data_IF_320333545901
#
_entry.id   IF_320333545901
#
_cell.length_a   1.000
_cell.length_b   1.000
_cell.length_c   1.000
_cell.angle_alpha   90.00
_cell.angle_beta   90.00
_cell.angle_gamma   90.00
#
_symmetry.space_group_name_H-M   'P 1'
#
loop_
_entity.id
_entity.type
_entity.pdbx_description
1 polymer ?
#
# COMPACT_ATOMS: atom_id res chain seq x y z
N UNK A 1 17.71 1.52 18.34
CA UNK A 1 16.65 1.17 18.54
C UNK A 1 15.23 0.96 17.94
N UNK A 2 14.74 2.30 17.07
CA UNK A 2 13.67 2.62 16.16
C UNK A 2 13.48 1.12 15.06
N UNK A 3 14.37 0.58 14.56
CA UNK A 3 14.41 -0.23 13.84
C UNK A 3 13.70 -1.45 14.22
N UNK A 4 14.15 -2.07 15.20
CA UNK A 4 14.05 -3.23 16.13
C UNK A 4 12.19 -3.07 16.88
N UNK A 5 11.96 -2.16 17.10
CA UNK A 5 10.52 -2.04 17.17
C UNK A 5 9.51 -1.95 16.20
N UNK A 6 10.14 -1.78 14.89
CA UNK A 6 9.59 -1.45 13.84
C UNK A 6 9.43 -3.15 13.24
N UNK A 7 10.63 -3.90 13.15
CA UNK A 7 10.65 -5.01 12.54
C UNK A 7 9.56 -5.82 13.69
N UNK A 8 9.55 -5.80 14.85
CA UNK A 8 8.77 -6.19 15.74
C UNK A 8 7.16 -6.20 16.01
N UNK A 9 6.92 -4.89 15.53
CA UNK A 9 5.34 -4.35 15.06
C UNK A 9 4.94 -5.19 13.60
N UNK A 10 5.77 -5.23 12.42
CA UNK A 10 5.29 -5.75 11.57
C UNK A 10 5.11 -7.23 11.70
N UNK A 11 5.94 -8.06 12.04
CA UNK A 11 5.89 -9.49 12.77
C UNK A 11 4.98 -9.44 13.65
N UNK A 12 4.31 -8.75 14.77
CA UNK A 12 3.55 -9.06 15.46
C UNK A 12 2.04 -9.14 14.56
N UNK A 13 1.95 -7.95 13.57
CA UNK A 13 0.84 -7.33 12.75
C UNK A 13 0.51 -9.10 11.53
N UNK A 14 1.62 -9.51 11.61
CA UNK A 14 1.77 -11.11 10.34
C UNK A 14 1.34 -12.12 11.09
N UNK A 15 1.65 -12.11 12.36
CA UNK A 15 1.42 -12.85 13.16
C UNK A 15 -0.18 -12.96 13.87
N UNK A 16 -0.82 -11.92 14.25
CA UNK A 16 -2.14 -11.58 14.09
C UNK A 16 -3.12 -11.73 13.22
N UNK A 17 -2.56 -11.83 11.78
CA UNK A 17 -3.69 -12.17 10.13
C UNK A 17 -3.84 -13.53 10.48
N UNK A 18 -3.18 -14.28 11.30
CA UNK A 18 -3.09 -16.03 11.03
C UNK A 18 -3.48 -17.07 12.23
N UNK A 19 -3.74 -16.15 13.50
CA UNK A 19 -3.93 -16.25 14.60
C UNK A 19 -5.23 -16.53 14.90
N UNK A 20 -5.85 -17.57 15.21
CA UNK A 20 -7.21 -17.31 15.78
C UNK A 20 -7.76 -16.18 16.77
N UNK A 21 -9.15 -16.04 16.97
CA UNK A 21 -9.42 -14.60 17.06
C UNK A 21 -9.26 -14.51 18.53
N UNK A 22 -9.07 -15.14 19.49
CA UNK A 22 -8.94 -15.74 21.18
C UNK A 22 -7.57 -15.12 21.47
N UNK A 23 -6.85 -15.69 20.57
CA UNK A 23 -5.47 -15.94 20.70
C UNK A 23 -4.79 -14.59 20.47
N UNK A 24 -5.28 -13.80 19.48
CA UNK A 24 -5.58 -12.63 18.75
C UNK A 24 -5.31 -11.42 19.76
N UNK A 25 -6.46 -11.33 20.92
CA UNK A 25 -7.08 -10.78 21.54
C UNK A 25 -6.09 -10.54 22.90
N UNK A 26 -5.69 -11.97 23.47
CA UNK A 26 -4.44 -11.96 24.23
C UNK A 26 -3.46 -11.51 23.82
N UNK A 27 -2.53 -11.83 23.19
CA UNK A 27 -1.59 -11.08 22.18
C UNK A 27 -1.77 -9.45 22.45
N UNK A 28 -2.81 -8.95 21.57
CA UNK A 28 -2.74 -7.87 21.67
C UNK A 28 -2.88 -7.28 22.93
N UNK A 29 -3.21 -7.40 24.12
CA UNK A 29 -3.41 -7.27 25.48
C UNK A 29 -2.08 -7.29 25.71
N UNK A 30 -1.03 -8.27 25.79
CA UNK A 30 0.33 -8.43 26.25
C UNK A 30 1.03 -7.67 25.93
N UNK A 31 0.89 -7.35 24.51
CA UNK A 31 1.89 -5.89 23.53
C UNK A 31 1.29 -4.87 24.47
N UNK A 32 0.08 -4.47 24.45
CA UNK A 32 -0.49 -2.68 25.55
C UNK A 32 0.63 -3.21 27.14
N UNK A 33 -0.05 -4.35 27.74
CA UNK A 33 0.63 -4.13 29.15
C UNK A 33 2.24 -4.17 28.57
N UNK A 34 3.02 -4.87 27.80
CA UNK A 34 4.21 -4.28 27.95
C UNK A 34 4.84 -3.32 27.26
N UNK A 35 4.57 -2.42 26.02
CA UNK A 35 4.27 -1.09 25.98
C UNK A 35 4.24 -0.42 27.22
N UNK A 36 2.94 -0.25 27.48
CA UNK A 36 2.69 0.77 28.68
C UNK A 36 2.28 0.12 30.10
N UNK A 37 3.50 -0.32 30.88
CA UNK A 37 3.80 -0.88 32.06
C UNK A 37 3.42 0.31 32.66
N UNK A 38 3.61 1.35 32.86
CA UNK A 38 2.97 2.69 33.94
C UNK A 38 1.93 2.73 33.70
N UNK A 39 0.73 2.57 32.57
CA UNK A 39 -0.57 2.48 32.67
C UNK A 39 -1.72 1.66 33.35
N UNK A 40 -2.50 1.79 34.46
CA UNK A 40 -3.09 1.15 35.24
C UNK A 40 -4.07 0.30 34.16
N UNK A 41 -4.19 -1.11 34.21
CA UNK A 41 -5.24 -2.08 33.16
C UNK A 41 -6.50 -1.87 34.13
N UNK A 42 -7.50 -2.26 33.56
CA UNK A 42 -8.66 -2.45 34.10
C UNK A 42 -9.22 -3.51 32.88
N UNK A 43 -9.98 -4.35 33.77
CA UNK A 43 -9.80 -5.95 32.66
C UNK A 43 -11.76 -5.17 32.77
N UNK A 44 -12.36 -5.62 31.32
CA UNK A 44 -13.78 -5.96 31.23
C UNK A 44 -14.89 -6.62 32.43
N UNK A 45 -14.17 -7.55 33.19
CA UNK A 45 -15.07 -8.07 34.21
C UNK A 45 -14.87 -7.45 35.29
N UNK A 46 -14.27 -6.56 35.98
CA UNK A 46 -13.80 -5.30 36.91
C UNK A 46 -14.52 -4.39 36.28
N UNK A 47 -14.55 -3.58 34.91
CA UNK A 47 -15.23 -2.30 34.65
C UNK A 47 -16.70 -3.08 34.88
N UNK A 48 -17.51 -3.83 34.17
CA UNK A 48 -18.62 -4.32 34.65
C UNK A 48 -19.16 -4.46 35.82
N UNK A 49 -18.14 -5.23 37.11
CA UNK A 49 -18.62 -5.31 38.63
C UNK A 49 -18.80 -4.05 39.21
N UNK A 50 -17.62 -2.97 38.39
CA UNK A 50 -17.87 -1.70 39.17
C UNK A 50 -19.11 -0.91 38.89
N UNK A 51 -19.44 -1.16 37.61
CA UNK A 51 -21.18 -0.30 37.13
C UNK A 51 -21.82 -1.05 37.70
N UNK A 52 -21.86 -2.26 38.03
CA UNK A 52 -22.80 -2.71 38.67
C UNK A 52 -22.96 -2.27 40.06
N UNK A 53 -22.03 -2.30 41.07
CA UNK A 53 -21.71 -1.97 42.58
C UNK A 53 -22.27 0.02 42.81
N UNK A 54 -23.88 0.08 43.38
CA UNK A 54 -23.94 1.60 43.71
C UNK A 54 -23.26 2.01 44.78
N UNK A 55 -22.72 1.35 45.69
CA UNK A 55 -21.70 2.13 46.49
C UNK A 55 -20.49 2.31 46.13
N UNK A 56 -20.36 2.42 44.99
CA UNK A 56 -18.75 2.59 44.37
C UNK A 56 -19.57 4.16 43.41
N UNK A 57 -18.49 4.69 43.28
CA UNK A 57 -18.32 6.22 42.07
C UNK A 57 -18.55 5.72 40.65
N UNK A 58 -19.56 5.95 40.27
CA UNK A 58 -19.58 5.12 38.33
C UNK A 58 -18.39 6.32 37.74
N UNK A 59 -17.39 5.64 37.19
CA UNK A 59 -16.45 6.04 36.34
C UNK A 59 -16.76 6.68 35.61
N UNK A 60 -16.13 8.33 35.02
CA UNK A 60 -16.60 8.25 33.60
C UNK A 60 -15.60 7.38 32.17
N UNK A 61 -16.76 6.82 31.53
CA UNK A 61 -16.13 5.97 30.31
C UNK A 61 -15.88 7.13 29.12
N UNK A 62 -14.37 7.00 28.87
CA UNK A 62 -13.65 7.80 28.03
C UNK A 62 -14.12 7.24 26.68
N UNK A 63 -14.54 7.45 25.75
CA UNK A 63 -14.15 6.17 24.45
C UNK A 63 -12.69 7.25 23.66
N UNK A 64 -12.45 7.21 23.22
CA UNK A 64 -11.21 7.57 22.65
C UNK A 64 -11.02 7.48 20.82
N UNK A 65 -12.00 6.87 20.46
CA UNK A 65 -12.04 6.18 19.19
C UNK A 65 -12.73 7.71 18.09
N UNK A 66 -12.36 7.19 17.06
CA UNK A 66 -13.36 8.24 16.25
C UNK A 66 -14.33 8.99 16.45
N UNK A 67 -14.83 9.70 15.82
CA UNK A 67 -16.38 9.83 16.15
C UNK A 67 -17.24 9.09 15.22
N UNK A 68 -16.97 8.21 14.18
CA UNK A 68 -17.80 7.61 12.85
C UNK A 68 -17.56 6.61 13.69
N UNK A 69 -16.53 5.70 14.81
CA UNK A 69 -16.52 4.24 15.42
C UNK A 69 -17.00 4.73 16.68
N UNK A 70 -17.33 5.72 17.63
CA UNK A 70 -18.39 5.79 18.07
C UNK A 70 -20.24 5.94 18.12
N UNK A 71 -20.61 6.75 16.39
CA UNK A 71 -21.39 6.83 15.88
C UNK A 71 -22.03 4.77 15.24
N UNK A 72 -20.68 4.15 15.45
CA UNK A 72 -21.32 2.39 14.96
C UNK A 72 -21.84 2.32 16.53
N UNK A 73 -21.07 2.51 17.10
CA UNK A 73 -21.93 1.88 18.84
C UNK A 73 -20.77 1.92 20.25
N UNK A 74 -21.43 2.21 21.17
CA UNK A 74 -20.27 2.94 22.27
C UNK A 74 -20.55 2.22 23.71
N UNK A 75 -19.62 2.47 24.64
CA UNK A 75 -20.18 1.48 26.03
C UNK A 75 -21.46 2.49 26.42
N UNK A 76 -22.05 2.25 27.37
CA UNK A 76 -23.54 3.17 27.64
C UNK A 76 -22.82 4.29 28.59
N UNK A 77 -23.47 5.29 28.04
CA UNK A 77 -23.32 6.57 28.88
C UNK A 77 -21.77 6.94 28.54
N UNK A 78 -20.93 6.25 27.63
CA UNK A 78 -19.68 6.90 27.58
C UNK A 78 -19.67 7.98 26.59
N UNK A 79 -18.33 9.00 27.09
CA UNK A 79 -18.16 10.23 26.87
C UNK A 79 -16.74 10.17 25.49
N UNK A 80 -17.33 11.36 24.93
CA UNK A 80 -15.62 11.64 23.73
C UNK A 80 -14.61 12.20 24.51
N UNK A 81 -15.31 13.08 25.50
CA UNK A 81 -14.26 14.08 26.48
C UNK A 81 -14.63 13.98 27.88
N UNK A 82 -13.48 14.32 28.72
CA UNK A 82 -13.54 13.97 29.85
C UNK A 82 -14.28 15.26 30.50
N UNK A 83 -15.83 15.06 31.22
CA UNK A 83 -15.86 16.61 31.68
C UNK A 83 -15.29 17.51 32.50
N UNK A 84 -15.05 18.59 32.55
CA UNK A 84 -13.83 19.77 33.09
C UNK A 84 -14.22 19.24 35.11
N UNK A 85 -15.59 19.02 35.33
CA UNK A 85 -15.98 18.62 36.58
C UNK A 85 -15.13 17.50 37.37
N UNK A 86 -15.47 16.62 36.34
CA UNK A 86 -14.76 15.46 36.83
C UNK A 86 -13.43 15.22 36.46
N UNK A 87 -12.81 16.22 35.64
CA UNK A 87 -11.45 16.28 36.19
C UNK A 87 -10.88 16.73 37.61
N UNK A 88 -11.73 18.20 38.08
CA UNK A 88 -11.45 19.05 39.10
C UNK A 88 -11.99 18.61 40.47
N UNK A 89 -12.70 17.53 40.26
CA UNK A 89 -13.26 16.38 41.46
C UNK A 89 -12.56 15.03 41.87
N UNK A 90 -11.47 14.83 40.60
CA UNK A 90 -10.59 13.53 40.82
C UNK A 90 -11.29 12.29 40.26
N UNK A 91 -13.00 12.57 39.68
CA UNK A 91 -13.70 11.14 39.37
C UNK A 91 -12.83 9.81 38.81
N UNK A 92 -12.84 8.71 39.21
CA UNK A 92 -12.09 8.32 38.02
C UNK A 92 -12.70 8.16 36.89
N UNK A 93 -11.81 7.86 35.80
CA UNK A 93 -11.87 7.71 34.07
C UNK A 93 -11.08 6.49 33.72
N UNK A 94 -12.19 5.59 33.15
CA UNK A 94 -11.74 4.94 32.32
C UNK A 94 -12.01 4.58 30.99
N UNK A 95 -10.58 4.73 30.05
CA UNK A 95 -10.47 4.95 29.01
C UNK A 95 -10.95 3.84 27.93
N UNK A 96 -11.04 4.06 26.95
CA UNK A 96 -11.51 2.34 25.72
C UNK A 96 -11.23 3.05 24.26
N UNK A 97 -10.43 2.09 23.68
CA UNK A 97 -10.68 2.32 22.16
C UNK A 97 -11.09 1.06 21.53
N UNK A 98 -10.39 0.58 20.42
CA UNK A 98 -10.98 -0.82 19.73
C UNK A 98 -10.67 -1.95 20.68
N UNK A 99 -8.79 -1.95 21.09
CA UNK A 99 -7.99 -2.93 21.52
C UNK A 99 -7.13 -3.10 23.00
N UNK A 100 -6.98 -1.24 23.44
CA UNK A 100 -6.65 -0.86 24.60
C UNK A 100 -4.99 -0.37 24.53
N UNK A 101 -4.55 -0.14 22.96
CA UNK A 101 -3.79 0.88 22.48
C UNK A 101 -3.50 2.16 22.48
N UNK A 102 -4.81 2.81 21.67
CA UNK A 102 -4.84 4.30 22.10
C UNK A 102 -5.46 4.90 23.19
N UNK A 103 -5.89 3.99 23.84
CA UNK A 103 -6.88 4.56 25.19
C UNK A 103 -5.18 4.42 26.11
N UNK A 104 -5.00 3.47 26.37
CA UNK A 104 -3.30 3.23 27.25
C UNK A 104 -2.36 4.59 26.63
N UNK A 105 -2.31 5.04 25.68
CA UNK A 105 -1.69 6.08 25.28
C UNK A 105 -1.83 7.48 25.78
N UNK A 106 -3.84 7.29 25.54
CA UNK A 106 -4.46 8.39 26.53
C UNK A 106 -4.42 8.56 27.53
N UNK A 107 -4.69 7.51 28.34
CA UNK A 107 -4.47 7.48 30.23
C UNK A 107 -3.04 7.94 30.58
N UNK A 108 -1.70 7.54 29.80
CA UNK A 108 -0.61 8.21 29.89
C UNK A 108 -0.21 10.05 29.81
N UNK A 109 -1.55 10.49 28.77
CA UNK A 109 -1.20 11.50 28.83
C UNK A 109 -2.18 12.52 29.90
N UNK A 110 -3.71 11.83 30.55
CA UNK A 110 -3.82 11.94 31.29
C UNK A 110 -3.21 11.78 32.51
N UNK A 111 -2.23 11.09 33.01
CA UNK A 111 -1.46 11.07 34.10
C UNK A 111 -0.24 12.42 34.10
N UNK A 112 0.23 12.35 33.00
CA UNK A 112 1.44 13.50 32.43
C UNK A 112 0.63 14.93 32.49
N UNK A 113 -0.72 15.08 32.45
CA UNK A 113 -1.04 16.06 33.25
C UNK A 113 -2.24 16.31 34.72
N UNK A 114 -2.12 15.32 35.54
CA UNK A 114 -1.94 15.62 36.72
C UNK A 114 -3.32 14.46 37.22
N UNK A 115 -3.99 13.51 36.41
CA UNK A 115 -4.88 13.17 36.75
C UNK A 115 -4.43 11.49 37.17
N UNK A 116 -4.30 11.32 38.36
CA UNK A 116 -3.73 10.05 39.01
C UNK A 116 -4.99 8.66 39.34
N UNK A 117 -6.34 9.02 38.84
CA UNK A 117 -7.71 8.10 39.19
C UNK A 117 -7.92 7.58 37.76
N UNK A 118 -6.68 7.31 36.81
CA UNK A 118 -7.31 6.90 35.46
C UNK A 118 -6.85 5.11 35.14
N UNK A 119 -7.44 4.68 34.30
CA UNK A 119 -7.68 3.39 33.99
C UNK A 119 -7.48 2.73 32.45
N UNK A 120 -6.89 2.29 31.80
CA UNK A 120 -7.41 1.41 30.74
C UNK A 120 -8.09 0.62 30.23
N UNK A 121 -9.22 0.42 29.74
CA UNK A 121 -9.63 -0.77 29.77
C UNK A 121 -9.43 -2.05 28.51
N UNK A 122 -8.68 -2.64 29.32
CA UNK A 122 -7.70 -3.99 28.53
C UNK A 122 -8.58 -4.89 27.80
N UNK A 123 -8.10 -4.55 26.42
CA UNK A 123 -9.08 -5.42 25.40
C UNK A 123 -10.46 -4.20 25.01
N UNK A 124 -10.64 -3.38 25.67
CA UNK A 124 -11.19 -2.88 25.07
C UNK A 124 -12.88 -2.61 24.84
N UNK A 125 -13.40 -2.14 23.35
CA UNK A 125 -14.41 -2.48 23.08
C UNK A 125 -14.61 -3.62 22.57
N UNK A 126 -13.72 -4.47 21.66
CA UNK A 126 -13.93 -5.80 20.93
C UNK A 126 -13.87 -6.70 21.96
N UNK A 127 -13.13 -6.56 23.33
CA UNK A 127 -13.57 -7.80 24.64
C UNK A 127 -15.04 -7.51 24.99
N UNK A 128 -15.28 -6.35 25.34
CA UNK A 128 -16.66 -5.92 26.09
C UNK A 128 -17.76 -6.31 25.02
N UNK A 129 -17.30 -6.42 23.45
CA UNK A 129 -18.77 -6.82 22.91
C UNK A 129 -18.34 -8.03 22.62
N UNK A 130 -17.23 -8.90 22.44
CA UNK A 130 -16.95 -10.71 22.39
C UNK A 130 -17.69 -11.02 23.70
N UNK A 131 -17.76 -10.41 24.86
CA UNK A 131 -18.67 -11.25 26.27
C UNK A 131 -19.90 -10.90 26.13
N UNK A 132 -20.38 -10.23 25.35
CA UNK A 132 -21.66 -10.08 25.09
C UNK A 132 -22.39 -8.80 25.94
N UNK A 133 -21.25 -7.80 26.46
CA UNK A 133 -22.01 -6.76 27.25
C UNK A 133 -22.21 -5.76 26.67
N UNK A 134 -23.49 -4.57 27.16
CA UNK A 134 -24.27 -3.90 26.49
C UNK A 134 -23.74 -2.94 26.05
N UNK A 135 -23.89 -2.34 24.58
CA UNK A 135 -23.25 -1.27 24.12
C UNK A 135 -24.77 -0.31 23.68
N UNK A 136 -24.12 0.71 23.53
CA UNK A 136 -25.78 1.77 23.06
C UNK A 136 -25.08 2.66 21.61
N UNK A 137 -26.16 2.60 20.65
CA UNK A 137 -26.05 3.68 19.87
C UNK A 137 -27.20 4.79 19.59
N UNK A 138 -26.74 5.85 19.99
CA UNK A 138 -27.78 7.57 20.46
C UNK A 138 -29.05 6.51 21.95
N UNK A 139 -28.35 6.04 22.81
CA UNK A 139 -29.41 5.61 23.39
C UNK A 139 -30.16 4.26 23.26
N UNK A 140 -29.98 3.21 22.12
CA UNK A 140 -30.58 2.28 21.78
C UNK A 140 -29.37 1.05 22.24
N UNK A 141 -29.90 0.09 22.42
CA UNK A 141 -28.74 -1.18 22.55
C UNK A 141 -28.93 -1.42 21.09
N UNK A 142 -27.05 -1.91 21.50
CA UNK A 142 -27.20 -2.39 19.71
C UNK A 142 -25.74 -3.18 19.90
N UNK A 143 -25.74 -4.29 18.99
CA UNK A 143 -24.83 -5.38 19.62
C UNK A 143 -23.42 -5.73 18.23
N UNK A 144 -23.41 -4.49 17.15
CA UNK A 144 -22.36 -4.39 16.27
C UNK A 144 -21.03 -3.08 17.24
N UNK A 145 -19.93 -3.42 16.40
CA UNK A 145 -18.76 -2.81 16.71
C UNK A 145 -18.29 -2.25 15.70
N UNK A 146 -17.64 -0.98 15.28
CA UNK A 146 -17.16 -0.64 14.18
C UNK A 146 -15.67 -1.27 14.23
N UNK A 147 -15.07 -1.96 13.28
CA UNK A 147 -14.48 -2.91 13.32
C UNK A 147 -12.60 -2.60 13.57
N UNK A 148 -12.90 -1.05 13.17
CA UNK A 148 -11.24 -0.20 12.85
C UNK A 148 -11.07 -0.28 11.18
N UNK A 149 -10.47 -1.19 11.21
CA UNK A 149 -10.05 -1.39 10.10
C UNK A 149 -10.01 -3.37 9.80
N UNK A 150 -9.68 -3.49 8.54
CA UNK A 150 -10.19 -5.03 8.06
C UNK A 150 -9.02 -6.42 8.90
N UNK A 151 -7.83 -5.81 9.48
CA UNK A 151 -6.92 -6.61 9.89
C UNK A 151 -7.35 -6.93 11.68
N UNK A 152 -7.95 -5.68 12.43
CA UNK A 152 -8.28 -5.39 13.57
C UNK A 152 -9.70 -5.95 13.73
N UNK A 153 -10.09 -6.14 12.73
CA UNK A 153 -11.75 -6.43 12.49
C UNK A 153 -11.75 -7.62 12.85
N UNK A 154 -10.58 -8.61 12.42
CA UNK A 154 -10.38 -10.05 12.45
C UNK A 154 -10.50 -10.39 13.83
N UNK A 155 -9.89 -9.49 15.16
CA UNK A 155 -10.62 -10.15 16.05
C UNK A 155 -11.73 -10.37 17.17
N UNK A 156 -12.44 -9.23 15.97
CA UNK A 156 -13.77 -9.53 16.70
C UNK A 156 -14.94 -10.41 15.75
N UNK A 157 -15.63 -10.95 16.31
CA UNK A 157 -16.31 -11.92 15.89
C UNK A 157 -17.12 -11.43 14.50
N UNK A 158 -17.44 -12.11 13.10
CA UNK A 158 -18.12 -11.99 12.28
C UNK A 158 -19.47 -10.78 12.21
N UNK A 159 -19.80 -11.69 13.44
CA UNK A 159 -21.53 -11.35 13.50
C UNK A 159 -21.50 -9.67 14.71
N UNK A 160 -20.30 -9.71 14.94
CA UNK A 160 -20.23 -8.31 16.46
C UNK A 160 -20.03 -7.09 15.10
N UNK A 161 -19.31 -7.48 13.95
CA UNK A 161 -18.88 -6.86 13.37
C UNK A 161 -19.68 -5.65 12.56
N UNK A 162 -19.80 -4.33 12.48
CA UNK A 162 -20.41 -3.14 11.28
C UNK A 162 -20.30 -3.19 10.02
N UNK A 163 -21.19 -3.73 9.16
CA UNK A 163 -21.07 -3.45 8.05
C UNK A 163 -20.80 -1.92 7.45
N UNK A 164 -20.69 -0.93 8.07
CA UNK A 164 -19.86 0.18 7.72
C UNK A 164 -18.17 0.44 8.10
N UNK A 165 -17.98 0.08 7.08
CA UNK A 165 -16.66 0.61 6.67
C UNK A 165 -16.49 1.91 6.21
N UNK A 166 -15.14 2.73 6.88
CA UNK A 166 -14.98 3.88 6.35
C UNK A 166 -15.23 3.89 5.22
N UNK A 167 -15.30 5.13 4.56
CA UNK A 167 -15.74 5.21 2.79
C UNK A 167 -14.05 4.76 2.57
N UNK A 168 -12.78 4.74 3.04
CA UNK A 168 -11.50 4.17 2.61
C UNK A 168 -11.73 2.74 2.47
N UNK A 169 -12.68 2.15 3.41
CA UNK A 169 -12.48 0.53 3.80
C UNK A 169 -13.22 0.19 2.67
N UNK A 170 -14.09 0.47 2.42
CA UNK A 170 -15.19 0.02 0.61
C UNK A 170 -14.05 0.11 -0.38
N UNK A 171 -13.91 1.27 -0.67
CA UNK A 171 -12.41 1.79 -1.51
C UNK A 171 -11.94 -0.03 -1.80
N UNK A 172 -11.25 -0.22 -0.54
CA UNK A 172 -10.23 -0.85 -0.26
C UNK A 172 -10.88 -2.26 -0.57
N UNK A 173 -11.69 -2.59 0.11
CA UNK A 173 -12.65 -3.96 0.64
C UNK A 173 -12.62 -4.16 -1.16
N UNK A 174 -13.44 -3.23 -1.95
CA UNK A 174 -13.28 -3.87 -3.38
C UNK A 174 -12.52 -3.87 -4.44
N UNK A 175 -11.55 -2.33 -4.08
CA UNK A 175 -10.21 -2.56 -4.54
C UNK A 175 -9.17 -3.96 -4.93
N UNK A 176 -9.12 -4.62 -3.27
CA UNK A 176 -8.35 -6.00 -2.90
C UNK A 176 -8.32 -7.24 -3.89
N UNK A 177 -10.04 -7.56 -4.20
CA UNK A 177 -9.65 -8.72 -4.67
C UNK A 177 -9.65 -8.25 -6.50
N UNK A 178 -9.93 -7.08 -6.99
CA UNK A 178 -9.09 -6.62 -8.19
C UNK A 178 -8.13 -6.63 -8.52
N UNK A 179 -7.04 -6.07 -7.50
CA UNK A 179 -5.56 -6.05 -7.80
C UNK A 179 -4.33 -7.73 -7.72
N UNK A 180 -5.35 -8.39 -6.98
CA UNK A 180 -4.65 -9.84 -6.83
C UNK A 180 -5.42 -10.72 -8.38
N UNK A 181 -6.47 -10.37 -8.69
CA UNK A 181 -6.81 -11.30 -9.58
C UNK A 181 -6.20 -10.40 -11.01
N UNK A 182 -6.61 -9.24 -11.12
CA UNK A 182 -6.20 -8.75 -12.23
C UNK A 182 -4.71 -9.05 -13.21
N UNK A 183 -3.59 -8.87 -11.96
CA UNK A 183 -2.20 -8.79 -12.36
C UNK A 183 -2.17 -10.35 -12.83
N UNK A 184 -2.27 -11.04 -12.57
CA UNK A 184 -1.89 -12.78 -12.72
C UNK A 184 -2.82 -13.07 -13.93
N UNK A 185 -4.15 -12.50 -14.11
CA UNK A 185 -5.07 -12.86 -15.15
C UNK A 185 -4.46 -12.45 -16.50
N UNK A 186 -4.10 -11.03 -16.49
CA UNK A 186 -3.64 -10.11 -17.77
C UNK A 186 -2.42 -10.68 -18.28
N UNK A 187 -1.74 -11.29 -16.83
CA UNK A 187 -0.07 -11.35 -17.34
C UNK A 187 -0.32 -12.71 -18.27
N UNK A 188 -1.17 -13.80 -17.68
CA UNK A 188 -1.36 -15.06 -18.44
C UNK A 188 -2.05 -15.30 -20.19
N UNK A 189 -3.50 -14.10 -19.68
CA UNK A 189 -3.84 -13.82 -21.06
C UNK A 189 -3.24 -12.92 -22.14
N UNK A 190 -2.13 -12.32 -22.05
CA UNK A 190 -1.07 -11.37 -22.29
C UNK A 190 0.05 -12.39 -23.19
N UNK A 191 0.38 -13.21 -22.10
CA UNK A 191 1.72 -14.73 -22.14
C UNK A 191 0.67 -15.69 -23.51
N UNK A 192 -0.41 -15.74 -23.15
CA UNK A 192 -1.46 -16.30 -24.07
C UNK A 192 -1.44 -16.10 -25.31
N UNK A 193 -1.88 -14.77 -25.68
CA UNK A 193 -1.67 -14.10 -26.69
C UNK A 193 -0.09 -13.61 -27.09
N UNK A 194 0.93 -13.56 -26.71
CA UNK A 194 2.38 -13.10 -27.53
C UNK A 194 2.97 -14.84 -27.83
N UNK A 195 2.09 -15.69 -27.18
CA UNK A 195 2.76 -16.96 -27.79
C UNK A 195 1.60 -17.50 -29.40
N UNK A 196 1.13 -17.02 -29.42
CA UNK A 196 -0.12 -17.65 -30.39
C UNK A 196 0.87 -16.33 -31.62
N UNK A 197 0.59 -15.20 -31.59
CA UNK A 197 0.97 -13.95 -32.72
C UNK A 197 1.71 -13.15 -32.20
N UNK A 198 3.08 -13.70 -31.40
CA UNK A 198 4.08 -12.92 -30.96
C UNK A 198 4.57 -11.66 -32.67
N UNK A 199 4.77 -10.20 -32.20
CA UNK A 199 4.99 -9.40 -33.23
C UNK A 199 6.81 -9.31 -33.72
N UNK A 200 7.63 -9.75 -32.45
CA UNK A 200 8.96 -9.92 -32.80
C UNK A 200 9.19 -12.09 -32.71
N UNK A 201 10.14 -12.36 -33.34
CA UNK A 201 10.56 -13.64 -33.44
C UNK A 201 11.75 -13.81 -32.24
N UNK A 202 11.78 -13.77 -31.41
CA UNK A 202 12.55 -13.73 -29.89
C UNK A 202 12.93 -14.40 -29.42
N UNK A 203 11.81 -15.63 -29.55
CA UNK A 203 12.34 -16.79 -28.83
C UNK A 203 12.50 -17.92 -29.93
N UNK A 204 12.94 -17.73 -31.02
CA UNK A 204 12.67 -19.00 -32.11
C UNK A 204 13.12 -19.89 -31.58
N UNK A 205 12.03 -20.85 -31.65
CA UNK A 205 11.94 -22.43 -31.61
C UNK A 205 12.31 -23.15 -29.90
N UNK A 206 12.57 -22.21 -29.14
CA UNK A 206 13.13 -22.99 -28.02
C UNK A 206 12.21 -22.31 -26.98
N UNK A 207 11.25 -23.57 -26.21
CA UNK A 207 10.54 -23.31 -25.34
C UNK A 207 11.00 -23.00 -23.67
N UNK A 208 12.28 -24.07 -23.72
CA UNK A 208 13.13 -23.41 -22.70
C UNK A 208 13.75 -22.63 -22.59
N UNK A 209 14.00 -21.82 -23.12
CA UNK A 209 14.67 -20.23 -23.15
C UNK A 209 13.93 -19.45 -22.18
N UNK A 210 12.38 -19.60 -23.18
CA UNK A 210 11.24 -18.59 -22.88
C UNK A 210 10.91 -18.85 -21.53
N UNK A 211 11.02 -19.59 -20.73
CA UNK A 211 10.60 -20.22 -19.49
C UNK A 211 11.87 -19.39 -18.59
N UNK A 212 13.01 -19.98 -19.31
CA UNK A 212 13.90 -19.56 -18.05
C UNK A 212 14.23 -18.17 -17.84
N UNK A 213 13.72 -17.07 -19.14
CA UNK A 213 13.77 -16.00 -19.47
C UNK A 213 12.49 -15.91 -18.10
N UNK A 214 11.00 -15.93 -18.12
CA UNK A 214 10.45 -16.27 -17.50
C UNK A 214 10.19 -16.02 -16.11
N UNK A 215 10.80 -17.54 -15.83
CA UNK A 215 11.00 -17.57 -14.40
C UNK A 215 12.28 -16.87 -13.85
N UNK A 216 13.09 -16.22 -14.59
CA UNK A 216 14.07 -15.06 -14.00
C UNK A 216 13.40 -13.80 -13.84
N UNK A 217 12.43 -13.48 -14.59
CA UNK A 217 11.86 -11.87 -14.16
C UNK A 217 11.08 -12.19 -13.32
N UNK A 218 9.86 -13.50 -12.81
CA UNK A 218 9.24 -13.61 -12.16
C UNK A 218 9.77 -13.63 -10.79
N UNK A 219 11.42 -14.47 -10.54
CA UNK A 219 11.94 -14.46 -9.38
C UNK A 219 12.23 -13.02 -8.61
N UNK A 220 12.62 -11.99 -9.50
CA UNK A 220 12.56 -10.47 -9.63
C UNK A 220 11.85 -10.32 -8.69
N UNK A 221 10.64 -10.43 -9.67
CA UNK A 221 9.34 -9.53 -9.08
C UNK A 221 8.72 -10.14 -7.51
N UNK A 222 9.26 -11.48 -7.75
CA UNK A 222 8.73 -11.93 -6.16
C UNK A 222 9.90 -11.19 -4.83
N UNK A 223 10.93 -10.86 -5.24
CA UNK A 223 11.92 -10.34 -4.10
C UNK A 223 11.77 -8.84 -4.23
N UNK A 224 10.96 -8.10 -5.52
CA UNK A 224 10.67 -6.87 -5.41
C UNK A 224 9.05 -7.11 -4.10
N UNK A 225 8.25 -7.84 -4.44
CA UNK A 225 7.05 -7.98 -3.82
C UNK A 225 6.99 -7.99 -2.44
N UNK A 226 7.91 -8.77 -2.63
CA UNK A 226 8.14 -9.11 -0.87
C UNK A 226 8.80 -8.31 -0.28
N UNK A 227 9.65 -7.91 -1.17
CA UNK A 227 10.73 -6.23 -0.15
C UNK A 227 9.15 -5.07 0.57
N UNK A 228 8.58 -4.65 -0.74
CA UNK A 228 7.56 -4.24 -0.90
C UNK A 228 6.29 -3.98 -0.02
N UNK A 229 5.98 -5.72 -0.01
CA UNK A 229 5.08 -5.57 0.84
C UNK A 229 5.40 -5.61 2.26
N UNK A 230 6.98 -6.46 2.39
CA UNK A 230 7.40 -6.08 4.55
C UNK A 230 7.74 -5.00 4.84
N UNK A 231 8.75 -3.98 3.89
CA UNK A 231 8.83 -3.10 4.15
C UNK A 231 8.13 -1.96 3.80
N UNK A 232 6.74 -1.57 3.07
CA UNK A 232 6.40 -0.41 2.57
C UNK A 232 4.60 -0.07 2.59
N UNK A 233 3.89 -1.64 2.76
CA UNK A 233 2.98 -1.56 2.04
C UNK A 233 2.15 -1.09 3.76
N UNK A 234 2.66 -1.15 4.95
CA UNK A 234 2.59 -1.21 6.31
C UNK A 234 2.71 0.67 6.39
N UNK A 235 3.91 1.58 5.61
CA UNK A 235 4.05 2.03 5.90
C UNK A 235 3.03 3.02 5.33
N UNK A 236 3.41 3.29 3.63
CA UNK A 236 2.10 3.77 2.88
C UNK A 236 0.60 3.67 3.80
N UNK A 237 0.42 2.56 3.83
CA UNK A 237 -1.00 2.25 5.21
C UNK A 237 -1.59 3.21 5.88
N UNK A 238 0.12 3.30 6.58
CA UNK A 238 -0.01 3.88 8.39
C UNK A 238 0.20 5.46 7.67
N UNK A 239 0.64 6.13 6.40
CA UNK A 239 0.87 7.28 6.42
C UNK A 239 -0.61 8.03 5.90
N UNK A 240 -1.29 7.16 4.50
CA UNK A 240 -2.48 7.89 3.99
C UNK A 240 -3.65 7.80 4.78
N UNK A 241 -3.79 6.39 5.57
CA UNK A 241 -4.30 6.94 6.99
C UNK A 241 -4.41 8.09 7.95
N UNK A 242 -3.08 8.23 8.61
CA UNK A 242 -2.50 9.65 8.89
C UNK A 242 -2.89 10.71 8.33
N UNK A 243 -3.22 10.76 7.27
CA UNK A 243 -3.16 11.86 6.30
C UNK A 243 -4.70 12.24 5.87
N UNK A 244 -5.38 11.18 6.00
CA UNK A 244 -6.58 11.34 5.52
C UNK A 244 -7.75 11.80 7.02
N UNK A 245 -7.15 11.01 7.88
CA UNK A 245 -7.66 11.10 9.75
C UNK A 245 -7.16 12.68 9.79
N UNK A 246 -6.32 13.62 9.38
CA UNK A 246 -5.72 14.55 10.00
C UNK A 246 -6.21 15.83 9.16
N UNK A 247 -6.84 15.39 7.88
CA UNK A 247 -7.33 16.34 6.77
C UNK A 247 -5.92 17.25 5.90
N UNK A 248 -4.79 16.43 6.44
CA UNK A 248 -3.31 16.69 5.80
C UNK A 248 -3.37 16.39 4.09
N UNK A 249 -2.49 17.50 3.40
CA UNK A 249 -1.91 17.13 2.36
C UNK A 249 -2.95 17.96 1.25
N UNK A 250 -2.64 18.27 0.41
CA UNK A 250 -2.92 19.35 -1.00
C UNK A 250 -3.99 18.77 -1.15
N UNK A 251 -4.44 17.62 -1.58
CA UNK A 251 -5.93 17.62 -2.52
C UNK A 251 -6.97 17.10 -1.05
N UNK A 252 -6.56 16.70 0.02
CA UNK A 252 -7.64 17.16 1.40
C UNK A 252 -7.72 18.56 1.83
N UNK A 253 -7.21 18.99 1.50
CA UNK A 253 -7.24 20.57 1.83
C UNK A 253 -8.34 21.12 0.66
N UNK A 254 -8.29 20.84 -0.30
CA UNK A 254 -9.16 21.25 -1.52
C UNK A 254 -10.73 21.32 -1.36
N UNK A 255 -11.06 20.03 -0.40
CA UNK A 255 -12.36 19.68 -0.12
C UNK A 255 -12.92 19.19 -1.21
N UNK A 256 -12.03 18.32 -2.13
CA UNK A 256 -13.06 17.82 -3.59
C UNK A 256 -13.82 17.06 -3.12
N UNK A 257 -14.96 16.83 -3.71
CA UNK A 257 -15.34 15.47 -3.85
C UNK A 257 -15.04 14.31 -4.20
N UNK A 258 -14.80 12.94 -3.98
CA UNK A 258 -14.39 11.92 -3.81
C UNK A 258 -13.98 11.34 -5.38
N UNK A 259 -14.82 11.67 -6.24
CA UNK A 259 -14.21 10.86 -7.62
C UNK A 259 -13.24 11.92 -8.21
N UNK A 260 -13.12 13.73 -7.73
CA UNK A 260 -12.06 14.55 -8.60
C UNK A 260 -10.92 14.16 -7.55
N UNK A 261 -10.83 13.84 -5.75
CA UNK A 261 -9.83 13.75 -5.45
C UNK A 261 -9.22 12.67 -5.89
N UNK A 262 -9.77 11.08 -6.00
CA UNK A 262 -8.94 10.44 -6.90
C UNK A 262 -8.73 10.92 -8.16
N UNK A 263 -9.51 11.18 -9.30
CA UNK A 263 -8.67 11.60 -10.20
C UNK A 263 -7.83 12.28 -10.40
N UNK A 264 -7.52 13.18 -9.20
CA UNK A 264 -6.29 14.27 -9.29
C UNK A 264 -5.14 13.50 -8.69
N UNK A 265 -5.66 12.37 -7.73
CA UNK A 265 -4.24 11.33 -7.19
C UNK A 265 -3.70 10.41 -8.12
N UNK A 266 -4.89 10.12 -8.96
CA UNK A 266 -4.34 9.18 -9.77
C UNK A 266 -3.28 9.93 -11.08
N UNK A 267 -3.54 11.38 -11.30
CA UNK A 267 -3.05 11.98 -12.48
C UNK A 267 -1.70 12.30 -11.54
N UNK A 268 -1.35 12.70 -10.52
CA UNK A 268 -0.57 13.20 -9.50
C UNK A 268 0.34 11.80 -9.54
N UNK A 269 0.26 10.54 -9.35
CA UNK A 269 0.23 9.43 -9.10
C UNK A 269 1.77 9.12 -10.50
N UNK A 270 0.94 9.14 -11.74
CA UNK A 270 1.06 9.15 -12.86
C UNK A 270 2.22 10.07 -13.08
N UNK A 271 2.13 11.35 -13.28
CA UNK A 271 3.09 12.36 -13.47
C UNK A 271 4.25 12.11 -12.67
N UNK A 272 4.09 11.63 -11.31
CA UNK A 272 5.48 11.58 -10.53
C UNK A 272 5.76 10.27 -10.84
N UNK A 273 5.44 9.38 -11.88
CA UNK A 273 5.86 8.04 -11.81
C UNK A 273 6.68 8.55 -13.81
N UNK A 274 5.86 9.42 -13.84
CA UNK A 274 6.48 9.63 -15.44
C UNK A 274 8.12 10.30 -15.18
N UNK A 275 8.30 11.04 -14.20
CA UNK A 275 9.21 11.80 -13.74
C UNK A 275 9.91 11.53 -13.30
N UNK A 276 9.66 10.05 -12.56
CA UNK A 276 10.63 9.02 -11.95
C UNK A 276 11.02 8.62 -12.78
N UNK A 277 10.48 7.73 -14.06
CA UNK A 277 11.07 6.66 -14.68
C UNK A 277 12.41 7.86 -15.68
N UNK A 278 12.10 9.29 -16.53
CA UNK A 278 12.82 9.71 -16.47
C UNK A 278 14.09 10.02 -16.12
N UNK A 279 14.01 10.52 -14.50
CA UNK A 279 15.13 11.10 -13.89
C UNK A 279 15.87 9.43 -13.76
N UNK A 280 15.40 8.34 -13.49
CA UNK A 280 15.89 6.61 -13.57
C UNK A 280 17.46 6.69 -15.53
N UNK A 281 16.44 7.51 -16.20
CA UNK A 281 17.45 7.32 -17.47
C UNK A 281 18.64 8.76 -17.31
N UNK A 282 17.68 9.95 -17.01
CA UNK A 282 18.34 10.92 -16.80
C UNK A 282 20.11 11.61 -16.00
N UNK A 283 19.80 10.53 -14.62
CA UNK A 283 20.65 10.29 -13.12
C UNK A 283 21.54 9.40 -13.71
N UNK A 284 22.58 9.35 -13.62
CA UNK A 284 23.76 8.34 -13.73
C UNK A 284 24.10 7.58 -12.67
N UNK A 285 23.61 7.59 -11.24
CA UNK A 285 23.38 6.67 -10.35
C UNK A 285 22.12 6.26 -10.14
N UNK A 286 20.83 6.77 -10.89
CA UNK A 286 19.85 6.20 -10.92
C UNK A 286 19.66 4.65 -11.91
N UNK A 287 20.34 5.29 -13.39
CA UNK A 287 20.53 4.47 -14.16
C UNK A 287 20.58 3.42 -14.28
N UNK A 288 21.98 3.26 -13.29
CA UNK A 288 22.87 1.80 -12.99
C UNK A 288 21.94 1.00 -12.47
N UNK A 289 20.49 1.02 -11.72
CA UNK A 289 19.83 0.27 -11.30
C UNK A 289 18.69 -0.10 -12.77
N UNK A 290 18.27 0.97 -13.14
CA UNK A 290 17.14 1.23 -14.38
C UNK A 290 17.75 0.30 -15.29
N UNK A 291 19.24 -0.05 -16.53
CA UNK A 291 19.71 -0.61 -16.54
C UNK A 291 19.30 -2.02 -17.04
N UNK A 292 18.98 -2.47 -15.64
CA UNK A 292 18.63 -4.23 -15.20
C UNK A 292 17.63 -3.91 -16.22
N UNK A 293 16.40 -3.18 -15.91
CA UNK A 293 14.88 -3.27 -17.01
C UNK A 293 15.32 -3.09 -18.33
N UNK A 294 16.35 -2.20 -18.78
CA UNK A 294 16.94 -2.58 -20.44
C UNK A 294 17.90 -3.46 -20.89
N UNK A 295 18.62 -3.98 -20.05
CA UNK A 295 18.84 -4.67 -20.25
C UNK A 295 18.43 -6.78 -20.55
N UNK A 296 17.45 -6.23 -21.06
CA UNK A 296 16.64 -7.27 -21.26
C UNK A 296 16.42 -7.29 -22.97
N UNK A 297 17.53 -8.27 -23.30
CA UNK A 297 17.67 -8.95 -24.88
C UNK A 297 16.60 -8.90 -26.10
N UNK A 298 15.50 -9.77 -24.79
CA UNK A 298 14.02 -10.57 -25.40
C UNK A 298 12.76 -10.14 -24.86
N UNK A 299 12.55 -9.09 -24.89
CA UNK A 299 11.57 -8.30 -24.42
C UNK A 299 9.96 -8.74 -24.66
N UNK A 300 9.52 -9.36 -23.42
CA UNK A 300 8.05 -10.22 -23.42
C UNK A 300 7.30 -9.52 -22.45
N UNK A 301 6.22 -9.86 -22.23
CA UNK A 301 5.43 -9.61 -20.88
C UNK A 301 5.87 -9.39 -19.73
N UNK A 302 6.70 -10.81 -19.12
CA UNK A 302 7.11 -10.84 -17.82
C UNK A 302 8.79 -9.68 -17.29
N UNK A 303 9.16 -8.98 -18.73
CA UNK A 303 10.31 -7.97 -18.84
C UNK A 303 9.53 -6.69 -17.70
N UNK A 304 8.23 -6.72 -17.82
CA UNK A 304 7.14 -5.64 -17.15
C UNK A 304 7.60 -5.94 -15.26
N UNK A 305 7.77 -6.89 -14.92
CA UNK A 305 8.75 -7.28 -13.75
C UNK A 305 10.02 -6.96 -13.39
N UNK A 306 10.71 -6.95 -14.43
CA UNK A 306 12.35 -6.90 -14.70
C UNK A 306 13.12 -5.50 -13.99
N UNK A 307 12.48 -5.15 -12.87
CA UNK A 307 13.24 -3.79 -12.11
C UNK A 307 13.94 -4.50 -11.41
N UNK A 308 15.12 -3.88 -11.02
CA UNK A 308 16.05 -3.89 -9.73
C UNK A 308 15.83 -3.68 -8.27
N UNK A 309 16.05 -4.32 -7.21
CA UNK A 309 15.35 -4.63 -6.39
C UNK A 309 15.58 -2.65 -5.56
N UNK A 310 16.75 -1.98 -6.03
CA UNK A 310 17.37 -0.73 -5.43
C UNK A 310 16.60 0.33 -6.13
N UNK A 311 16.21 0.11 -7.78
CA UNK A 311 15.05 1.00 -8.29
C UNK A 311 13.70 1.26 -7.45
N UNK A 312 13.30 -0.02 -6.89
CA UNK A 312 11.94 -0.88 -6.19
C UNK A 312 11.98 0.29 -4.74
N UNK A 313 13.26 0.12 -3.95
CA UNK A 313 13.91 0.42 -3.12
C UNK A 313 13.39 1.78 -3.04
N UNK A 314 14.20 2.79 -3.54
CA UNK A 314 14.20 3.99 -3.97
C UNK A 314 12.93 4.57 -4.30
N UNK A 315 11.95 3.90 -5.50
CA UNK A 315 10.47 4.52 -5.68
C UNK A 315 9.89 4.51 -4.47
N UNK A 316 9.96 3.64 -3.64
CA UNK A 316 8.60 3.25 -2.54
C UNK A 316 9.35 4.24 -1.24
N UNK A 317 10.33 4.52 -1.03
CA UNK A 317 11.19 5.81 -0.17
C UNK A 317 10.28 6.94 -0.51
N UNK A 318 10.69 7.56 -1.70
CA UNK A 318 10.08 8.53 -2.20
C UNK A 318 8.76 8.56 -2.63
N UNK A 319 7.81 7.80 -2.70
CA UNK A 319 6.13 7.70 -2.64
C UNK A 319 5.64 8.32 -1.17
N UNK A 320 6.41 7.68 0.08
CA UNK A 320 5.90 7.92 1.12
C UNK A 320 5.91 9.63 1.41
N UNK A 321 6.80 10.41 1.16
CA UNK A 321 6.06 11.82 1.16
C UNK A 321 5.50 12.36 -0.05
N UNK A 322 5.47 11.86 -0.88
CA UNK A 322 4.15 12.10 -1.66
C UNK A 322 2.85 11.76 -1.63
N UNK A 323 2.68 10.92 -0.45
CA UNK A 323 1.13 10.40 0.19
C UNK A 323 0.87 11.56 0.90
N UNK A 324 2.03 11.86 1.53
CA UNK A 324 1.96 12.57 2.61
C UNK A 324 1.56 13.93 2.19
N UNK A 325 2.14 14.57 1.11
CA UNK A 325 2.14 16.05 0.86
C UNK A 325 1.16 16.15 0.21
N UNK A 326 0.45 14.86 -0.26
CA UNK A 326 -0.77 15.17 -1.56
C UNK A 326 -1.92 15.11 -0.83
N UNK A 327 -2.28 13.98 0.49
CA UNK A 327 -3.22 13.44 1.11
C UNK A 327 -4.03 12.17 0.14
N UNK A 328 -2.90 11.25 -0.50
CA UNK A 328 -3.36 10.13 -1.35
C UNK A 328 -4.23 9.20 -0.25
N UNK A 329 -5.47 8.74 -0.31
CA UNK A 329 -6.14 7.95 0.47
C UNK A 329 -5.48 6.43 -0.17
N UNK A 330 -5.36 5.18 0.64
CA UNK A 330 -4.66 4.37 0.28
C UNK A 330 -5.63 3.36 -0.56
N UNK A 331 -7.09 3.40 -0.41
CA UNK A 331 -7.29 2.80 -2.14
C UNK A 331 -7.73 3.59 -3.36
N UNK A 332 -6.83 4.74 -3.30
CA UNK A 332 -6.54 5.89 -4.59
C UNK A 332 -5.20 5.17 -5.29
N UNK A 333 -4.11 4.72 -3.78
CA UNK A 333 -2.82 3.91 -4.62
C UNK A 333 -2.81 2.65 -5.24
N UNK A 334 -3.85 1.99 -4.51
CA UNK A 334 -4.68 0.42 -5.35
C UNK A 334 -5.00 0.57 -6.66
N UNK A 335 -5.85 1.55 -6.53
CA UNK A 335 -6.25 1.96 -8.19
C UNK A 335 -5.09 1.93 -8.88
N UNK A 336 -4.49 3.22 -8.59
CA UNK A 336 -3.29 3.43 -9.55
C UNK A 336 -2.40 2.69 -9.99
N UNK A 337 -2.00 1.88 -8.83
CA UNK A 337 -1.05 0.44 -8.38
C UNK A 337 -1.63 -0.56 -9.67
N UNK A 338 -3.18 -0.63 -9.39
CA UNK A 338 -3.60 -2.53 -10.24
C UNK A 338 -3.64 -1.55 -11.84
N UNK A 339 -4.46 -0.61 -12.29
CA UNK A 339 -4.02 0.50 -13.50
C UNK A 339 -2.93 0.52 -14.24
N UNK A 340 -1.77 0.86 -13.37
CA UNK A 340 -0.64 0.82 -14.04
C UNK A 340 0.24 -0.38 -14.26
N UNK A 341 -0.18 -1.75 -13.32
CA UNK A 341 0.44 -2.65 -13.29
C UNK A 341 -0.15 -3.24 -14.54
N UNK A 342 -1.46 -3.29 -15.10
CA UNK A 342 -2.28 -3.68 -16.42
C UNK A 342 -1.53 -3.17 -17.55
N UNK A 343 -1.46 -2.00 -17.34
CA UNK A 343 -0.78 -0.98 -18.71
C UNK A 343 0.69 -1.24 -18.96
N UNK A 344 2.03 -1.75 -17.46
CA UNK A 344 2.67 -1.99 -18.04
C UNK A 344 3.04 -3.82 -18.62
N UNK A 345 2.14 -4.05 -18.08
CA UNK A 345 1.69 -5.39 -19.01
C UNK A 345 1.49 -5.60 -20.36
N UNK A 346 0.71 -4.88 -20.91
CA UNK A 346 0.36 -4.64 -22.06
C UNK A 346 1.51 -4.08 -22.72
N UNK A 347 2.08 -2.61 -22.52
CA UNK A 347 3.28 -2.56 -23.69
C UNK A 347 4.05 -3.30 -23.43
N UNK A 348 4.89 -3.71 -22.55
CA UNK A 348 5.72 -4.76 -22.37
C UNK A 348 5.34 -5.56 -23.15
N UNK A 349 4.01 -6.36 -23.47
CA UNK A 349 4.13 -8.22 -24.17
C UNK A 349 4.41 -7.52 -25.60
N UNK A 350 4.98 -9.04 -25.90
CA UNK A 350 5.26 -8.81 -27.17
C UNK A 350 4.50 -8.99 -28.55
N UNK A 351 3.62 -8.30 -28.50
CA UNK A 351 1.80 -8.26 -29.45
C UNK A 351 2.48 -7.36 -29.97
N UNK A 352 1.66 -7.65 -31.49
CA UNK A 352 1.21 -5.83 -32.61
C UNK A 352 -0.02 -5.68 -32.60
N UNK A 353 -0.43 -4.54 -32.68
CA UNK A 353 -1.98 -4.06 -32.53
C UNK A 353 -1.95 -3.93 -34.35
N UNK A 354 -3.45 -3.60 -34.51
CA UNK A 354 -3.38 -3.02 -35.98
C UNK A 354 -2.96 -1.40 -35.68
N UNK A 355 -2.50 -1.11 -36.62
CA UNK A 355 -2.10 0.61 -36.68
C UNK A 355 -3.07 1.29 -36.60
N UNK A 356 -4.52 1.23 -36.85
CA UNK A 356 -5.94 2.04 -36.22
C UNK A 356 -5.94 2.12 -34.57
N UNK A 357 -5.90 0.49 -34.36
CA UNK A 357 -6.18 0.34 -32.72
C UNK A 357 -4.83 0.93 -32.14
N UNK A 358 -3.84 1.37 -32.20
CA UNK A 358 -2.55 1.73 -31.99
C UNK A 358 -2.85 3.06 -31.90
N UNK A 359 -3.11 3.57 -33.36
CA UNK A 359 -3.28 5.48 -33.35
C UNK A 359 -4.28 5.60 -32.11
N UNK A 360 -5.41 4.84 -31.94
CA UNK A 360 -6.55 5.38 -30.93
C UNK A 360 -6.11 4.75 -29.17
N UNK A 361 -5.57 3.66 -28.94
CA UNK A 361 -5.26 3.36 -27.63
C UNK A 361 -3.85 4.63 -27.17
N UNK A 362 -3.09 4.80 -27.90
CA UNK A 362 -1.96 5.67 -27.82
C UNK A 362 -2.58 6.84 -27.35
N UNK A 363 -3.97 7.16 -27.09
CA UNK A 363 -4.31 8.52 -27.38
C UNK A 363 -4.59 8.61 -25.73
N UNK A 364 -5.01 7.57 -24.73
CA UNK A 364 -5.33 7.32 -23.42
C UNK A 364 -4.49 6.50 -22.59
N UNK A 365 -3.64 5.40 -23.53
CA UNK A 365 -2.70 4.57 -22.68
C UNK A 365 -1.70 4.11 -23.28
N UNK A 366 -0.02 4.02 -22.77
CA UNK A 366 1.04 3.62 -23.57
C UNK A 366 1.05 2.04 -24.18
N UNK A 367 1.32 2.28 -25.39
CA UNK A 367 1.22 0.73 -26.22
C UNK A 367 2.25 -0.06 -26.46
N UNK A 368 2.38 -0.98 -26.90
CA UNK A 368 3.77 -1.37 -26.85
C UNK A 368 4.16 -1.60 -28.10
N UNK A 369 3.82 -0.79 -29.50
CA UNK A 369 4.70 0.04 -30.38
C UNK A 369 5.03 1.26 -29.83
N UNK A 370 4.89 2.37 -29.09
CA UNK A 370 5.28 3.11 -28.28
C UNK A 370 6.37 2.87 -26.90
N UNK A 371 6.27 1.67 -26.18
CA UNK A 371 6.93 1.17 -25.44
C UNK A 371 8.46 0.04 -25.92
N UNK A 372 8.26 -0.30 -26.69
CA UNK A 372 9.16 -0.91 -27.87
C UNK A 372 10.52 0.29 -28.03
N UNK A 373 9.84 1.07 -28.83
CA UNK A 373 10.80 2.55 -29.13
C UNK A 373 11.79 3.14 -27.73
N UNK A 374 11.19 2.68 -26.81
CA UNK A 374 11.48 2.76 -25.29
C UNK A 374 12.55 2.20 -24.79
N UNK A 375 12.66 0.57 -25.46
CA UNK A 375 13.47 -0.60 -25.04
C UNK A 375 14.43 -0.38 -25.79
N UNK A 376 14.28 0.51 -27.23
CA UNK A 376 15.33 0.21 -28.00
C UNK A 376 16.81 0.37 -27.32
N UNK A 377 17.77 -0.48 -28.34
CA UNK A 377 19.29 -0.53 -28.03
C UNK A 377 19.69 0.80 -28.61
N UNK A 378 18.90 1.78 -29.33
CA UNK A 378 19.55 2.84 -29.49
C UNK A 378 18.84 4.05 -28.91
N UNK A 379 20.21 4.46 -28.28
CA UNK A 379 20.51 5.45 -26.48
C UNK A 379 19.38 6.73 -27.41
N UNK A 380 19.22 7.71 -28.67
CA UNK A 380 18.19 8.40 -28.47
C UNK A 380 16.31 7.68 -28.90
N UNK A 381 16.23 6.44 -28.82
CA UNK A 381 15.12 6.00 -28.65
C UNK A 381 14.56 5.45 -27.63
N UNK A 382 15.84 4.79 -26.33
CA UNK A 382 15.85 4.43 -25.19
C UNK A 382 15.48 5.66 -24.86
N UNK A 383 15.82 7.20 -24.98
CA UNK A 383 15.82 8.50 -23.77
C UNK A 383 14.56 8.82 -24.41
N UNK A 384 13.69 8.40 -24.77
CA UNK A 384 12.43 8.70 -25.27
C UNK A 384 10.72 7.99 -24.70
N UNK A 385 9.99 8.30 -24.69
CA UNK A 385 8.41 7.35 -24.20
C UNK A 385 8.94 7.04 -22.72
N UNK A 386 8.90 7.93 -21.78
CA UNK A 386 9.06 7.86 -20.18
C UNK A 386 7.57 7.36 -19.63
N UNK A 387 6.35 7.53 -20.26
CA UNK A 387 5.08 7.33 -19.39
C UNK A 387 5.27 6.00 -19.35
N UNK A 388 4.40 5.30 -18.01
CA UNK A 388 3.85 4.12 -18.05
C UNK A 388 2.56 3.93 -18.22
N UNK A 389 1.44 4.96 -17.43
CA UNK A 389 -0.10 4.75 -17.81
C UNK A 389 -0.48 5.45 -18.64
N UNK A 390 -0.46 6.69 -18.69
CA UNK A 390 -1.06 7.95 -19.73
C UNK A 390 0.15 8.57 -20.41
N UNK A 391 -0.20 8.23 -21.56
CA UNK A 391 0.99 8.81 -22.81
C UNK A 391 0.87 10.56 -22.89
N UNK A 392 0.25 11.18 -22.59
CA UNK A 392 0.24 12.87 -22.30
C UNK A 392 1.49 13.45 -21.73
N UNK A 393 1.82 13.29 -21.21
CA UNK A 393 3.41 13.07 -20.32
C UNK A 393 4.51 13.39 -20.87
N UNK A 394 4.64 12.27 -22.05
CA UNK A 394 5.44 12.47 -23.33
C UNK A 394 5.06 13.63 -24.34
N UNK A 395 4.21 13.83 -24.85
CA UNK A 395 3.62 14.80 -25.36
C UNK A 395 4.15 16.19 -24.73
N UNK A 396 3.42 16.39 -23.87
CA UNK A 396 3.67 17.42 -23.02
C UNK A 396 5.20 17.68 -22.92
N UNK A 397 6.04 17.09 -22.08
CA UNK A 397 7.72 17.35 -21.94
C UNK A 397 8.11 16.67 -23.36
N UNK A 398 7.96 16.77 -24.40
CA UNK A 398 8.63 16.58 -25.61
C UNK A 398 9.57 14.97 -25.97
N UNK A 399 8.82 14.19 -24.87
CA UNK A 399 9.68 13.07 -25.11
C UNK A 399 8.69 11.81 -25.96
N UNK A 400 8.02 12.10 -26.63
CA UNK A 400 7.35 11.72 -27.59
C UNK A 400 7.81 10.98 -28.73
N UNK A 401 8.02 9.41 -28.79
CA UNK A 401 8.69 9.27 -30.13
C UNK A 401 8.15 8.32 -31.08
N UNK A 402 7.56 7.63 -32.12
CA UNK A 402 7.75 6.34 -32.65
C UNK A 402 8.80 6.14 -33.73
N UNK A 403 8.66 4.75 -34.35
CA UNK A 403 9.44 3.84 -35.21
C UNK A 403 8.56 4.16 -36.38
N UNK A 404 9.31 4.18 -37.66
CA UNK A 404 8.07 3.95 -38.68
C UNK A 404 8.36 2.35 -38.85
N UNK A 405 9.35 1.37 -38.57
CA UNK A 405 8.98 0.49 -39.06
C UNK A 405 9.60 -0.86 -37.18
N UNK A 406 8.39 -0.97 -36.51
CA UNK A 406 9.12 -1.25 -34.99
C UNK A 406 9.28 -2.81 -35.19
N UNK A 407 9.20 -3.60 -36.29
CA UNK A 407 9.88 -4.67 -36.06
C UNK A 407 11.53 -4.91 -36.46
N UNK A 408 12.19 -4.14 -36.84
CA UNK A 408 13.41 -3.65 -37.10
C UNK A 408 14.25 -3.08 -35.48
N UNK A 409 13.69 -3.14 -34.08
CA UNK A 409 14.05 -2.16 -33.21
C UNK A 409 15.01 -3.63 -32.61
N UNK A 410 15.77 -3.18 -32.22
CA UNK A 410 17.14 -4.51 -31.29
C UNK A 410 16.68 -4.00 -29.82
N UNK A 411 16.28 -4.74 -28.53
CA UNK A 411 16.73 -5.14 -27.27
C UNK A 411 17.84 -5.24 -26.73
N UNK A 412 17.83 -5.04 -25.75
CA UNK A 412 19.10 -4.89 -24.61
C UNK A 412 20.16 -3.90 -24.66
N UNK A 413 20.80 -3.73 -23.87
CA UNK A 413 22.29 -3.51 -23.58
C UNK A 413 23.43 -4.09 -24.35
N UNK A 414 24.25 -3.46 -24.96
CA UNK A 414 25.85 -3.83 -25.38
C UNK A 414 26.69 -4.20 -24.13
N UNK A 415 26.74 -3.53 -22.96
CA UNK A 415 27.61 -3.78 -21.99
C UNK A 415 26.73 -5.12 -21.07
N UNK A 416 25.62 -5.61 -21.53
CA UNK A 416 24.80 -6.80 -20.91
C UNK A 416 24.26 -7.44 -21.76
N UNK A 417 25.18 -8.39 -22.79
CA UNK A 417 24.76 -9.02 -23.75
C UNK A 417 25.17 -10.61 -23.44
N UNK A 418 26.37 -11.34 -22.50
CA UNK A 418 26.65 -11.86 -21.87
C UNK A 418 25.25 -13.07 -21.25
N UNK A 419 25.70 -14.02 -21.41
CA UNK A 419 24.77 -14.76 -20.67
C UNK A 419 24.65 -14.83 -19.37
N UNK A 420 25.74 -15.12 -18.51
CA UNK A 420 25.57 -13.84 -17.35
C UNK A 420 25.40 -12.75 -16.68
N UNK A 421 25.21 -11.93 -17.12
CA UNK A 421 24.38 -10.80 -16.99
C UNK A 421 23.06 -11.12 -17.14
N UNK A 422 22.58 -11.99 -17.95
CA UNK A 422 21.08 -12.43 -17.92
C UNK A 422 20.74 -13.11 -16.69
N UNK A 423 21.35 -13.73 -15.73
CA UNK A 423 21.06 -14.66 -14.73
C UNK A 423 20.49 -13.78 -14.04
N UNK A 424 20.07 -14.47 -12.68
CA UNK A 424 19.18 -13.88 -11.54
C UNK A 424 20.61 -12.38 -10.99
N UNK A 425 21.33 -13.03 -10.71
CA UNK A 425 22.45 -12.88 -9.88
C UNK A 425 23.47 -11.61 -10.71
N UNK A 426 23.33 -11.91 -12.39
CA UNK A 426 23.89 -10.47 -13.24
C UNK A 426 23.16 -10.07 -13.01
N UNK A 427 21.76 -10.32 -13.07
CA UNK A 427 20.55 -8.29 -12.79
C UNK A 427 20.88 -7.84 -11.45
N UNK A 428 20.97 -8.79 -10.48
CA UNK A 428 21.01 -8.12 -8.98
C UNK A 428 22.66 -7.41 -9.08
N UNK A 429 23.78 -7.87 -10.05
CA UNK A 429 25.08 -6.96 -9.97
C UNK A 429 25.00 -5.89 -10.47
N UNK A 430 24.21 -5.73 -11.97
CA UNK A 430 24.30 -4.22 -12.78
C UNK A 430 24.55 -3.10 -12.44
N UNK A 431 24.32 -2.91 -10.82
CA UNK A 431 24.40 -1.70 -10.47
C UNK A 431 25.67 -1.29 -10.32
N UNK A 432 26.40 -2.64 -10.04
CA UNK A 432 28.28 -2.46 -9.60
C UNK A 432 29.11 -2.98 -11.12
N UNK A 433 28.71 -3.04 -12.07
CA UNK A 433 29.43 -3.00 -13.22
C UNK A 433 29.82 -1.49 -13.68
N UNK A 434 30.41 -1.45 -14.61
CA UNK A 434 31.15 0.13 -15.27
C UNK A 434 29.77 0.06 -16.42
N UNK A 435 30.07 1.53 -16.28
CA UNK A 435 28.61 2.17 -17.11
C UNK A 435 29.95 2.82 -18.25
N UNK A 436 29.60 2.54 -19.45
CA UNK A 436 30.40 3.09 -20.69
C UNK A 436 30.04 4.87 -20.82
N UNK A 437 28.37 4.80 -20.47
CA UNK A 437 28.26 6.29 -20.84
C UNK A 437 28.37 7.37 -20.09
N UNK A 438 29.34 7.10 -18.75
CA UNK A 438 30.08 7.68 -17.98
C UNK A 438 31.45 7.88 -18.47
N UNK A 439 32.21 6.82 -19.51
CA UNK A 439 33.32 7.06 -19.91
C UNK A 439 33.41 8.66 -20.38
N UNK A 440 34.59 9.37 -20.04
CA UNK A 440 34.28 10.96 -21.26
C UNK A 440 35.08 10.42 -22.27
#
# INVERSE_FOLDING_TARGET
MLGASFLALVAFILVLGLMPQRAGLILAKWTVRARFPDVRQLSTVQLSNWLADSRRETPVLLDVRTEDEFNVSHLPNAARKVPPEAIASGKPVVAYCSIGWRSAEAVRRLVQNGHTNVFNLEGSIFVWASEGRPLERHGQAVRKVHPYNSEWGRLLPSALRSDRADVGEEGMARARPLRWVTGPVLLFLLLWWETLTPFLPLFQNVSRKRTRHGLRNMGIALLNSGMTTLLFVGIWGTTANWAAHNGFGLLNWTGAPPLWHALAAVLALDFWTYWWHRLNHRLPFLWRFHRAHHSDAQMDVTTASRFHIGEILFSNCLRVPLILLLGIHLWEIVLYETALLAVIQFHHANIGLPQRADQLLRCFIVTPAMHKVHHSRWQPETDSNYSSLLPVWDRIFRSFRLRHDPSTIQFGLDDFAKPEDQTLSGILKTPLADDIRLRP
#
